data_IF_809391842360
#
_entry.id   IF_809391842360
#
_cell.length_a   1.000
_cell.length_b   1.000
_cell.length_c   1.000
_cell.angle_alpha   90.00
_cell.angle_beta   90.00
_cell.angle_gamma   90.00
#
_symmetry.space_group_name_H-M   'P 1'
#
loop_
_entity.id
_entity.type
_entity.pdbx_description
1 polymer ?
#
# COMPACT_ATOMS: atom_id res chain seq x y z
N UNK A 1 -19.74 -10.94 55.56
CA UNK A 1 -19.99 -12.67 55.08
C UNK A 1 -18.87 -13.03 54.36
N UNK A 2 -18.49 -14.43 54.47
CA UNK A 2 -17.69 -14.44 53.57
C UNK A 2 -17.98 -15.52 53.12
N UNK A 3 -16.97 -16.02 51.39
CA UNK A 3 -17.40 -16.48 50.96
C UNK A 3 -15.93 -16.34 49.53
N UNK A 4 -14.86 -17.56 49.81
CA UNK A 4 -14.89 -18.82 49.38
C UNK A 4 -13.98 -18.52 47.81
N UNK A 5 -12.76 -18.97 48.12
CA UNK A 5 -12.00 -19.10 46.77
C UNK A 5 -12.07 -20.67 45.74
N UNK A 6 -12.43 -20.68 44.73
CA UNK A 6 -12.08 -21.72 44.04
C UNK A 6 -11.41 -21.20 42.80
N UNK A 7 -9.83 -22.12 42.54
CA UNK A 7 -9.06 -22.24 41.76
C UNK A 7 -9.25 -22.94 41.00
N UNK A 8 -8.98 -23.22 39.37
CA UNK A 8 -8.84 -24.07 38.60
C UNK A 8 -7.68 -24.45 38.03
N UNK A 9 -6.49 -25.15 38.69
CA UNK A 9 -5.37 -25.13 37.74
C UNK A 9 -5.64 -26.30 36.47
N UNK A 10 -5.19 -25.37 35.31
CA UNK A 10 -4.91 -26.61 34.15
C UNK A 10 -3.40 -26.93 33.27
N UNK A 11 -3.60 -27.73 33.81
CA UNK A 11 -1.70 -27.70 33.61
C UNK A 11 -1.61 -28.52 31.95
N UNK A 12 -0.36 -27.38 31.76
CA UNK A 12 0.42 -27.58 30.04
C UNK A 12 0.91 -29.38 30.40
N UNK A 13 0.59 -30.08 29.03
CA UNK A 13 0.94 -31.16 28.27
C UNK A 13 2.18 -30.59 27.23
N UNK A 14 3.50 -30.58 27.42
CA UNK A 14 4.38 -30.95 26.40
C UNK A 14 4.45 -32.07 25.84
N UNK A 15 4.23 -31.80 24.40
CA UNK A 15 4.56 -32.98 23.41
C UNK A 15 6.06 -32.51 22.83
N UNK A 16 6.80 -33.43 23.46
CA UNK A 16 8.40 -33.40 22.39
C UNK A 16 8.12 -34.42 21.89
N UNK A 17 8.33 -34.14 20.53
CA UNK A 17 8.68 -35.59 19.49
C UNK A 17 9.78 -35.15 18.44
N UNK A 18 10.92 -36.42 19.46
CA UNK A 18 12.22 -35.98 18.44
C UNK A 18 11.93 -37.47 17.72
N UNK A 19 12.75 -37.05 16.76
CA UNK A 19 12.75 -37.93 15.80
C UNK A 19 14.14 -38.15 14.65
N UNK A 20 14.91 -39.12 15.69
CA UNK A 20 16.48 -39.24 14.93
C UNK A 20 16.05 -40.23 13.18
N UNK A 21 17.14 -39.63 12.57
CA UNK A 21 16.81 -40.82 11.27
C UNK A 21 18.56 -40.35 10.49
N UNK A 22 19.07 -41.56 9.83
CA UNK A 22 20.33 -41.50 10.17
C UNK A 22 21.12 -40.83 9.24
N UNK A 23 22.61 -41.03 9.52
CA UNK A 23 23.39 -39.83 8.47
C UNK A 23 23.88 -41.07 7.70
N UNK A 24 23.63 -40.26 6.15
CA UNK A 24 24.69 -41.20 4.79
C UNK A 24 25.53 -40.00 4.49
N UNK A 25 26.87 -40.18 3.84
CA UNK A 25 27.80 -39.38 3.73
C UNK A 25 27.62 -39.64 2.35
N UNK A 26 28.32 -38.12 1.43
CA UNK A 26 28.48 -38.76 0.13
C UNK A 26 28.49 -37.07 -0.61
N UNK A 27 29.65 -37.03 -1.10
CA UNK A 27 30.67 -36.05 -2.04
C UNK A 27 30.39 -34.81 -2.19
N UNK A 28 31.42 -34.11 -1.95
CA UNK A 28 32.03 -33.15 -2.83
C UNK A 28 31.41 -32.69 -4.24
N UNK A 29 30.55 -31.43 -4.39
CA UNK A 29 31.00 -31.05 -5.89
C UNK A 29 30.16 -29.58 -5.42
N UNK A 30 32.03 -28.81 -5.26
CA UNK A 30 31.38 -27.27 -4.90
C UNK A 30 31.11 -26.96 -6.75
N UNK A 31 30.06 -26.38 -6.56
CA UNK A 31 29.31 -25.89 -7.60
C UNK A 31 29.63 -24.47 -7.16
N UNK A 32 30.84 -23.39 -7.72
CA UNK A 32 30.43 -22.33 -7.87
C UNK A 32 29.50 -21.65 -8.50
N UNK A 33 28.47 -21.17 -7.78
CA UNK A 33 27.43 -19.96 -8.15
C UNK A 33 28.27 -18.77 -8.46
N UNK A 34 28.95 -18.52 -9.58
CA UNK A 34 29.53 -16.66 -9.97
C UNK A 34 27.97 -16.26 -9.95
N UNK A 35 27.93 -15.10 -8.86
CA UNK A 35 27.07 -14.13 -9.04
C UNK A 35 27.48 -13.21 -10.13
N UNK A 36 26.67 -13.68 -11.05
CA UNK A 36 27.37 -12.54 -11.75
C UNK A 36 26.15 -11.10 -11.13
N UNK A 37 27.20 -9.96 -11.70
CA UNK A 37 26.82 -8.85 -10.70
C UNK A 37 25.69 -8.28 -11.57
N UNK A 38 24.83 -8.03 -11.52
CA UNK A 38 23.47 -7.48 -11.83
C UNK A 38 24.01 -6.19 -12.06
N UNK A 39 24.25 -5.94 -13.29
CA UNK A 39 24.68 -4.81 -14.22
C UNK A 39 23.28 -3.87 -14.05
N UNK A 40 22.77 -2.76 -13.46
CA UNK A 40 21.57 -1.70 -13.92
C UNK A 40 21.46 -1.76 -15.27
N UNK A 41 20.02 -2.66 -15.18
CA UNK A 41 19.87 -3.04 -16.62
C UNK A 41 19.00 -1.55 -16.74
N UNK A 42 19.37 -0.26 -17.07
CA UNK A 42 18.69 0.93 -17.66
C UNK A 42 17.50 0.23 -18.29
N UNK A 43 16.53 1.00 -17.60
CA UNK A 43 15.29 0.02 -18.25
C UNK A 43 14.57 0.98 -19.90
N UNK A 44 14.86 0.29 -20.86
CA UNK A 44 15.00 0.93 -21.98
C UNK A 44 13.85 1.32 -22.10
N UNK A 45 13.13 2.40 -22.77
CA UNK A 45 12.03 3.09 -23.14
C UNK A 45 10.91 1.79 -23.96
N UNK A 46 11.43 1.15 -25.17
CA UNK A 46 10.98 0.23 -25.34
C UNK A 46 10.55 -1.33 -24.71
N UNK A 47 11.40 -1.48 -23.45
CA UNK A 47 11.00 -2.33 -22.23
C UNK A 47 9.66 -1.96 -21.88
N UNK A 48 9.90 -0.27 -21.04
CA UNK A 48 8.66 -0.32 -20.75
C UNK A 48 7.58 -0.27 -21.73
N UNK A 49 7.03 -0.01 -22.69
CA UNK A 49 6.49 -0.44 -23.95
C UNK A 49 6.05 -1.79 -23.85
N UNK A 50 6.52 -2.41 -23.81
CA UNK A 50 6.30 -4.48 -23.49
C UNK A 50 5.84 -4.40 -21.92
N UNK A 51 6.43 -3.70 -20.95
CA UNK A 51 5.99 -4.22 -19.40
C UNK A 51 4.54 -3.41 -18.76
N UNK A 52 4.26 -2.34 -19.57
CA UNK A 52 3.78 -1.39 -19.01
C UNK A 52 4.44 -0.33 -17.79
N UNK A 53 3.72 0.80 -17.63
CA UNK A 53 4.48 1.79 -17.04
C UNK A 53 4.90 0.63 -15.47
N UNK A 54 5.37 0.69 -14.55
CA UNK A 54 5.92 0.31 -12.99
C UNK A 54 5.20 0.90 -12.33
N UNK A 55 4.91 0.66 -11.14
CA UNK A 55 4.08 1.22 -9.98
C UNK A 55 4.77 2.49 -9.58
N UNK A 56 6.15 2.46 -9.41
CA UNK A 56 6.93 3.70 -8.99
C UNK A 56 7.14 5.25 -10.04
N UNK A 57 6.85 4.79 -11.19
CA UNK A 57 6.46 5.28 -12.44
C UNK A 57 5.04 5.75 -12.79
N UNK A 58 4.54 5.19 -11.87
CA UNK A 58 3.00 5.81 -12.22
C UNK A 58 2.64 7.02 -11.49
N UNK A 59 1.33 7.86 -12.17
CA UNK A 59 1.16 8.76 -11.69
C UNK A 59 -0.20 9.40 -11.25
N UNK A 60 -0.77 8.85 -9.91
CA UNK A 60 -1.94 9.32 -9.59
C UNK A 60 -2.17 10.85 -9.33
N UNK A 61 -3.88 11.54 -10.11
CA UNK A 61 -3.66 12.91 -9.28
C UNK A 61 -4.98 13.17 -8.34
N UNK A 62 -4.53 13.53 -7.50
CA UNK A 62 -5.35 13.17 -6.21
C UNK A 62 -5.82 15.03 -6.09
N UNK A 63 -7.60 15.44 -5.37
CA UNK A 63 -7.99 16.18 -5.53
C UNK A 63 -8.30 16.16 -3.61
N UNK A 64 -7.77 17.00 -3.28
CA UNK A 64 -8.60 17.39 -1.51
C UNK A 64 -8.99 18.79 -1.85
N UNK A 65 -10.36 18.66 -0.72
CA UNK A 65 -11.30 19.72 -0.55
C UNK A 65 -11.07 19.75 1.19
N UNK A 66 -11.01 21.32 1.29
CA UNK A 66 -11.45 21.35 2.53
C UNK A 66 -12.45 22.57 2.87
N UNK A 67 -13.38 21.39 3.69
CA UNK A 67 -14.55 22.00 3.73
C UNK A 67 -15.15 23.09 4.90
N UNK A 68 -14.08 23.60 5.19
CA UNK A 68 -14.00 24.93 5.97
C UNK A 68 -14.56 26.26 5.24
N UNK A 69 -13.42 26.53 4.49
CA UNK A 69 -12.55 27.60 3.18
C UNK A 69 -13.26 27.29 1.73
N UNK A 70 -13.87 26.13 2.06
CA UNK A 70 -14.20 25.31 0.05
C UNK A 70 -12.82 25.54 -0.98
N UNK A 71 -12.19 25.41 -0.08
CA UNK A 71 -10.81 25.42 -0.56
C UNK A 71 -10.37 24.21 -0.99
N UNK A 72 -10.44 24.14 -2.55
CA UNK A 72 -10.24 22.50 -3.50
C UNK A 72 -8.50 22.85 -4.24
N UNK A 73 -8.01 21.80 -3.77
CA UNK A 73 -6.51 21.64 -4.75
C UNK A 73 -6.36 20.07 -5.31
N UNK A 74 -5.45 20.36 -6.24
CA UNK A 74 -5.06 18.94 -7.03
C UNK A 74 -3.77 18.83 -6.51
N UNK A 75 -3.23 17.79 -6.76
CA UNK A 75 -1.68 17.12 -6.64
C UNK A 75 -1.64 16.68 -7.86
N UNK A 76 -0.22 16.02 -8.34
CA UNK A 76 0.36 14.72 -8.68
C UNK A 76 0.96 13.92 -8.14
N UNK A 77 1.06 13.37 -7.53
CA UNK A 77 2.05 12.02 -6.96
C UNK A 77 2.23 10.96 -7.13
N UNK A 78 3.82 10.38 -7.30
CA UNK A 78 4.09 8.90 -7.56
C UNK A 78 3.92 7.80 -6.18
N UNK A 79 3.66 6.66 -6.52
CA UNK A 79 3.64 5.86 -5.46
C UNK A 79 4.66 5.75 -4.86
N UNK A 80 4.64 6.09 -3.08
CA UNK A 80 5.48 6.35 -2.30
C UNK A 80 5.86 7.90 -1.64
N UNK A 81 5.06 8.39 -2.36
CA UNK A 81 5.54 9.84 -2.29
C UNK A 81 4.53 10.21 -1.23
N UNK A 82 4.50 11.70 -0.35
CA UNK A 82 3.71 11.89 0.79
C UNK A 82 3.67 13.75 1.17
N UNK A 83 2.51 14.04 0.68
CA UNK A 83 2.31 15.45 0.62
C UNK A 83 1.70 15.78 1.73
N UNK A 84 2.21 16.84 2.40
CA UNK A 84 1.96 17.74 3.55
C UNK A 84 1.28 19.08 3.03
N UNK A 85 0.11 19.00 3.15
CA UNK A 85 -0.88 20.30 3.03
C UNK A 85 -1.67 20.95 4.01
N UNK A 86 -1.22 22.06 5.23
CA UNK A 86 -1.72 22.10 5.53
C UNK A 86 -1.54 21.24 6.94
N UNK A 87 -2.54 20.97 7.27
CA UNK A 87 -2.99 20.29 9.00
C UNK A 87 -3.69 19.04 8.07
N UNK A 88 -3.49 18.51 6.83
CA UNK A 88 -3.28 17.23 6.10
C UNK A 88 -1.51 16.60 5.64
N UNK A 89 -1.83 15.49 5.75
CA UNK A 89 -0.57 14.31 5.29
C UNK A 89 -1.49 13.60 4.39
N UNK A 90 -1.29 13.33 2.81
CA UNK A 90 -1.87 12.43 2.17
C UNK A 90 -0.54 11.34 1.73
N UNK A 91 -0.35 10.78 1.90
CA UNK A 91 0.98 9.32 1.36
C UNK A 91 0.00 8.73 0.11
N UNK A 92 0.65 8.57 -0.70
CA UNK A 92 0.27 7.38 -1.68
C UNK A 92 0.65 6.19 -1.98
N UNK A 93 0.78 4.88 -2.15
CA UNK A 93 1.21 3.47 -1.84
C UNK A 93 1.31 2.59 -3.16
N UNK A 94 0.07 3.15 -3.90
CA UNK A 94 -0.44 2.69 -5.31
C UNK A 94 -1.53 3.54 -6.27
N UNK A 95 -1.60 3.34 -7.67
CA UNK A 95 -2.32 3.98 -8.26
C UNK A 95 -2.69 2.82 -9.59
N UNK A 96 -3.66 2.29 -9.89
CA UNK A 96 -3.92 1.46 -11.05
C UNK A 96 -5.09 1.90 -11.54
N UNK A 97 -5.37 2.00 -13.33
CA UNK A 97 -6.51 1.40 -13.62
C UNK A 97 -6.67 0.30 -14.67
N UNK A 98 -8.19 -0.23 -14.93
CA UNK A 98 -7.98 -1.04 -15.70
C UNK A 98 -7.86 -0.91 -17.25
N UNK A 99 -7.30 -2.08 -17.59
CA UNK A 99 -6.85 -1.66 -19.05
C UNK A 99 -8.49 -1.54 -20.09
N UNK A 100 -7.81 -0.87 -20.87
CA UNK A 100 -9.36 -0.37 -22.12
C UNK A 100 -10.27 -1.03 -22.12
N UNK A 101 -9.96 -2.66 -22.63
CA UNK A 101 -10.64 -3.68 -22.98
C UNK A 101 -11.31 -4.66 -22.14
N UNK A 102 -10.91 -4.04 -20.64
CA UNK A 102 -11.64 -4.23 -19.66
C UNK A 102 -13.08 -3.60 -18.61
N UNK A 103 -13.94 -4.81 -18.44
CA UNK A 103 -15.41 -3.77 -18.07
C UNK A 103 -15.54 -4.33 -16.36
N UNK A 104 -15.65 -3.52 -15.71
CA UNK A 104 -16.31 -2.09 -16.01
C UNK A 104 -15.00 -1.72 -15.24
N UNK A 105 -14.86 -0.31 -16.27
CA UNK A 105 -13.60 0.58 -16.14
C UNK A 105 -13.33 1.30 -14.97
N UNK A 106 -12.75 1.36 -14.13
CA UNK A 106 -12.06 1.82 -13.13
C UNK A 106 -10.57 2.78 -12.87
N UNK A 107 -10.79 3.58 -11.77
CA UNK A 107 -9.25 4.11 -11.50
C UNK A 107 -9.08 4.05 -10.54
N UNK A 108 -7.91 3.91 -9.33
CA UNK A 108 -8.13 3.71 -8.14
C UNK A 108 -6.70 4.42 -7.83
N UNK A 109 -6.60 4.82 -6.54
CA UNK A 109 -5.74 4.99 -5.54
C UNK A 109 -5.51 4.81 -4.24
N UNK A 110 -3.93 3.89 -4.14
CA UNK A 110 -4.74 3.41 -2.92
C UNK A 110 -3.75 4.60 -1.51
N UNK A 111 -4.33 5.10 -0.75
CA UNK A 111 -4.17 6.82 -0.20
C UNK A 111 -3.77 6.62 1.68
N UNK A 112 -2.99 6.98 2.09
CA UNK A 112 -3.51 6.87 3.64
C UNK A 112 -3.57 8.50 4.04
N UNK A 113 -4.25 8.79 4.74
CA UNK A 113 -4.79 10.29 4.96
C UNK A 113 -4.36 10.20 6.58
N UNK A 114 -3.75 11.02 6.52
CA UNK A 114 -3.38 12.01 8.61
C UNK A 114 -3.88 13.09 8.52
N UNK A 115 -4.84 13.27 9.30
CA UNK A 115 -5.23 14.78 10.06
C UNK A 115 -4.25 15.33 11.22
N UNK A 116 -3.71 16.18 11.31
CA UNK A 116 -3.78 16.65 12.86
C UNK A 116 -4.63 16.96 13.58
N UNK A 117 -3.73 16.60 15.18
CA UNK A 117 -4.99 16.73 15.49
C UNK A 117 -4.57 17.90 16.73
N UNK A 118 -6.11 18.76 16.73
CA UNK A 118 -6.59 19.80 17.43
C UNK A 118 -5.92 19.91 18.75
N UNK A 119 -4.88 21.20 18.75
CA UNK A 119 -4.12 21.47 20.44
C UNK A 119 -3.01 20.78 20.14
N UNK A 120 -2.71 20.02 19.10
CA UNK A 120 -0.96 19.41 19.15
C UNK A 120 -0.62 19.18 18.04
N UNK A 121 0.80 18.99 17.65
CA UNK A 121 1.30 18.66 16.52
C UNK A 121 1.47 16.99 15.55
N UNK A 122 0.59 16.64 16.55
CA UNK A 122 0.59 14.91 16.23
C UNK A 122 -0.47 15.05 14.75
N UNK A 123 -0.08 13.87 13.82
CA UNK A 123 -1.26 13.26 12.55
C UNK A 123 -1.61 12.21 13.24
N UNK A 124 -3.06 11.83 13.04
CA UNK A 124 -3.86 10.92 13.48
C UNK A 124 -3.73 10.06 12.08
N UNK A 125 -3.68 8.98 11.79
CA UNK A 125 -4.58 8.92 10.70
C UNK A 125 -5.71 8.40 10.42
N UNK A 126 -6.59 8.82 9.96
CA UNK A 126 -8.00 8.70 9.54
C UNK A 126 -8.70 8.01 8.54
N UNK A 127 -7.46 7.67 7.80
CA UNK A 127 -7.97 7.01 6.34
C UNK A 127 -6.86 6.07 5.77
N UNK A 128 -7.22 4.51 5.21
CA UNK A 128 -6.34 4.24 4.85
C UNK A 128 -7.01 3.23 4.18
N UNK A 129 -6.79 2.73 2.78
CA UNK A 129 -7.35 2.69 1.66
C UNK A 129 -7.48 3.09 0.24
N UNK A 130 -7.99 2.10 -0.41
CA UNK A 130 -8.75 2.46 -2.64
C UNK A 130 -10.14 3.31 -1.89
N UNK A 131 -9.29 4.40 -2.60
CA UNK A 131 -10.49 5.50 -3.72
C UNK A 131 -10.28 5.05 -5.07
N UNK A 132 -11.78 5.45 -5.30
CA UNK A 132 -12.25 5.15 -6.64
C UNK A 132 -12.76 6.13 -7.63
N UNK A 133 -12.34 6.46 -8.67
CA UNK A 133 -12.74 7.75 -9.76
C UNK A 133 -14.49 7.34 -10.15
N UNK A 134 -14.81 6.16 -10.69
CA UNK A 134 -15.83 6.27 -10.99
C UNK A 134 -17.08 5.67 -10.00
N UNK A 135 -16.29 5.14 -9.38
CA UNK A 135 -17.43 4.29 -7.72
C UNK A 135 -16.69 4.77 -6.77
N UNK A 136 -16.91 6.21 -5.89
CA UNK A 136 -16.38 7.03 -5.05
C UNK A 136 -17.42 6.68 -3.98
N UNK A 137 -18.46 6.33 -3.70
CA UNK A 137 -19.17 5.88 -2.69
C UNK A 137 -18.73 4.43 -2.42
N UNK A 138 -17.80 3.69 -3.12
CA UNK A 138 -17.59 2.27 -2.43
C UNK A 138 -16.20 2.39 -1.05
N UNK A 139 -15.84 3.45 -1.22
CA UNK A 139 -14.64 3.92 -0.18
C UNK A 139 -14.23 5.68 0.16
N UNK A 140 -15.00 6.31 1.14
CA UNK A 140 -14.54 7.36 1.11
C UNK A 140 -14.11 7.85 2.56
N UNK A 141 -13.06 9.11 2.20
CA UNK A 141 -12.44 9.16 3.80
C UNK A 141 -13.69 10.00 4.36
N UNK A 142 -13.98 9.73 5.45
CA UNK A 142 -14.97 9.97 6.51
C UNK A 142 -14.16 11.20 7.08
N UNK A 143 -14.23 12.08 7.01
CA UNK A 143 -13.66 13.40 8.05
C UNK A 143 -14.52 14.73 7.89
N UNK A 144 -14.53 15.23 8.92
CA UNK A 144 -15.99 16.49 9.26
C UNK A 144 -15.12 17.40 8.05
N UNK A 145 -13.93 17.84 8.07
CA UNK A 145 -13.31 18.81 7.45
C UNK A 145 -12.75 18.73 6.58
N UNK A 146 -12.56 17.45 5.86
CA UNK A 146 -11.52 16.95 4.59
C UNK A 146 -12.25 16.28 3.80
N UNK A 147 -12.18 16.20 2.64
CA UNK A 147 -12.12 15.09 1.57
C UNK A 147 -11.38 14.77 0.99
N UNK A 148 -10.98 13.76 0.16
CA UNK A 148 -9.68 13.37 -0.51
C UNK A 148 -10.43 12.53 -1.75
N UNK A 149 -10.20 12.19 -2.76
CA UNK A 149 -11.03 11.57 -4.14
C UNK A 149 -9.35 11.20 -4.93
N UNK A 150 -9.38 10.47 -5.75
CA UNK A 150 -8.95 9.83 -6.93
C UNK A 150 -9.71 10.33 -8.45
N UNK A 151 -8.32 11.49 -9.01
CA UNK A 151 -8.82 11.73 -10.62
C UNK A 151 -8.62 10.85 -11.31
N UNK A 152 -6.96 10.82 -11.17
CA UNK A 152 -6.44 10.00 -12.32
C UNK A 152 -5.57 9.23 -11.73
N UNK A 153 -5.20 8.03 -12.93
CA UNK A 153 -4.07 7.18 -12.66
C UNK A 153 -3.49 7.22 -13.95
N UNK A 154 -2.62 7.74 -14.22
CA UNK A 154 -1.48 8.15 -14.98
C UNK A 154 -0.57 6.78 -15.43
N UNK A 155 -0.68 5.83 -16.20
CA UNK A 155 -0.06 4.95 -16.69
C UNK A 155 -0.52 4.50 -18.15
N UNK A 156 0.56 3.22 -18.38
CA UNK A 156 0.67 2.41 -19.69
C UNK A 156 0.50 0.92 -19.61
N UNK A 157 -0.10 0.54 -20.40
CA UNK A 157 -0.70 -1.21 -20.38
C UNK A 157 0.07 -2.10 -21.02
N UNK A 158 0.57 -2.68 -20.83
CA UNK A 158 1.56 -3.48 -21.81
C UNK A 158 1.38 -4.28 -23.33
N UNK A 159 1.97 -3.35 -24.28
CA UNK A 159 1.53 -3.33 -25.63
C UNK A 159 0.37 -2.26 -26.23
N UNK A 160 0.38 -1.58 -25.45
CA UNK A 160 -0.03 0.10 -26.10
C UNK A 160 1.17 1.24 -26.71
#
# INVERSE_FOLDING_TARGET
>A
MRHAALGIMLALTACSQEAEGPAAAGSDTATQIAIAAATDAENSPSEIAQSGTPMDQRVATIGLLNKRNNETRNFEMTPGDSERIGNVIIKLDACERTAAWEMPQETGAFVQVSVQERGSDDFAQVFSGWLFKNSPSLNVVEHPIYDVWVKDCAMSFPGE
#
